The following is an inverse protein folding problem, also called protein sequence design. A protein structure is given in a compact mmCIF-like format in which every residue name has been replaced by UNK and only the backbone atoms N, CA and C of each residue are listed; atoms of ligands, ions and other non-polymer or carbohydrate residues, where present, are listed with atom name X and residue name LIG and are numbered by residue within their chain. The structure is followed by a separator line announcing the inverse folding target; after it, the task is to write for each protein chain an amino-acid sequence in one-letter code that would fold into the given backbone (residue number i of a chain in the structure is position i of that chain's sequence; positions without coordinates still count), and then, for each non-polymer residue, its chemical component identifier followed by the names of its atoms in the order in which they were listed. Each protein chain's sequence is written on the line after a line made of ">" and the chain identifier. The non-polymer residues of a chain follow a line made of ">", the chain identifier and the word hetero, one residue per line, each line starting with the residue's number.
data_IF_885321751792
#
_entry.id   IF_885321751792
#
_cell.length_a   1.000
_cell.length_b   1.000
_cell.length_c   1.000
_cell.angle_alpha   90.00
_cell.angle_beta   90.00
_cell.angle_gamma   90.00
#
_symmetry.space_group_name_H-M   'P 1'
#
loop_
_entity.id
_entity.type
_entity.pdbx_description
1 polymer ?
#
# COMPACT_ATOMS: atom_id res chain seq x y z
N UNK A 1 15.35 -1.58 -26.01
CA UNK A 1 13.92 -2.39 -25.42
C UNK A 1 14.61 -2.02 -24.09
N UNK A 2 13.79 -1.89 -23.22
CA UNK A 2 14.12 -1.58 -21.94
C UNK A 2 13.78 -3.20 -20.81
N UNK A 3 14.61 -3.51 -20.14
CA UNK A 3 14.40 -4.95 -19.36
C UNK A 3 13.28 -5.20 -18.58
N UNK A 4 13.57 -3.79 -17.98
CA UNK A 4 12.58 -3.58 -16.55
C UNK A 4 11.37 -2.83 -16.83
N UNK A 5 10.89 -2.40 -17.81
CA UNK A 5 9.63 -1.87 -18.53
C UNK A 5 8.69 -2.47 -17.37
N UNK A 6 8.53 -3.64 -17.32
CA UNK A 6 7.17 -4.27 -16.57
C UNK A 6 7.07 -4.71 -15.19
N UNK A 7 8.53 -4.12 -14.84
CA UNK A 7 9.00 -4.50 -13.30
C UNK A 7 8.70 -2.67 -12.60
N UNK A 8 8.86 -1.98 -13.62
CA UNK A 8 9.53 -0.08 -13.16
C UNK A 8 7.60 -0.15 -11.99
N UNK A 9 8.10 1.25 -11.10
CA UNK A 9 7.23 1.63 -10.19
C UNK A 9 6.42 2.33 -11.63
N UNK A 10 5.13 2.65 -11.06
CA UNK A 10 3.81 3.03 -11.54
C UNK A 10 4.42 4.64 -11.81
N UNK A 11 4.10 5.03 -13.06
CA UNK A 11 3.78 6.82 -13.09
C UNK A 11 2.56 7.31 -12.13
N UNK A 12 2.77 8.86 -12.22
CA UNK A 12 1.77 9.44 -11.74
C UNK A 12 0.39 9.39 -12.38
N UNK A 13 0.81 9.43 -14.08
CA UNK A 13 -0.66 9.38 -14.97
C UNK A 13 -0.86 7.79 -14.92
N UNK A 14 -0.10 7.09 -14.45
CA UNK A 14 -1.41 5.72 -14.66
C UNK A 14 -1.31 4.81 -13.04
N UNK A 15 -1.78 5.41 -12.11
CA UNK A 15 -2.24 6.13 -10.99
C UNK A 15 -3.47 5.78 -11.12
N UNK A 16 -4.32 6.27 -11.59
CA UNK A 16 -5.83 6.57 -11.85
C UNK A 16 -6.13 5.25 -12.95
N UNK A 17 -5.72 5.03 -13.66
CA UNK A 17 -5.87 3.58 -14.43
C UNK A 17 -6.12 2.34 -14.15
N UNK A 18 -5.13 2.22 -12.76
CA UNK A 18 -4.65 1.28 -12.17
C UNK A 18 -5.76 1.33 -11.23
N UNK A 19 -6.13 2.24 -10.28
CA UNK A 19 -6.99 2.01 -9.28
C UNK A 19 -8.25 1.52 -9.88
N UNK A 20 -8.53 2.05 -11.07
CA UNK A 20 -10.14 1.98 -11.91
C UNK A 20 -10.14 0.91 -12.32
N UNK A 21 -9.21 0.00 -12.75
CA UNK A 21 -9.09 -1.53 -12.89
C UNK A 21 -9.21 -2.31 -11.55
N UNK A 22 -8.72 -2.17 -10.28
CA UNK A 22 -8.56 -2.67 -9.38
C UNK A 22 -10.16 -2.71 -8.85
N UNK A 23 -10.70 -1.45 -8.49
CA UNK A 23 -11.99 -1.53 -7.84
C UNK A 23 -13.15 -1.76 -9.00
N UNK A 24 -12.65 -2.63 -10.38
CA UNK A 24 -13.74 -3.34 -10.95
C UNK A 24 -13.09 -4.81 -11.06
N UNK A 25 -11.82 -4.77 -10.83
CA UNK A 25 -11.72 -6.43 -10.79
C UNK A 25 -12.33 -7.32 -9.66
N UNK A 26 -13.06 -9.00 -10.05
CA UNK A 26 -14.57 -9.31 -9.36
C UNK A 26 -13.21 -9.96 -7.94
N UNK A 27 -12.17 -10.61 -8.43
CA UNK A 27 -10.76 -11.11 -7.91
C UNK A 27 -10.78 -10.62 -6.57
N UNK A 28 -10.17 -9.42 -6.74
CA UNK A 28 -9.66 -8.43 -6.01
C UNK A 28 -11.01 -7.89 -4.78
N UNK A 29 -12.20 -7.55 -5.09
CA UNK A 29 -13.27 -6.89 -4.20
C UNK A 29 -13.81 -8.11 -3.49
N UNK A 30 -13.47 -9.37 -4.48
CA UNK A 30 -13.63 -10.70 -3.42
C UNK A 30 -12.46 -10.70 -2.36
N UNK A 31 -11.82 -10.68 -2.22
CA UNK A 31 -10.52 -10.47 -1.22
C UNK A 31 -10.89 -9.73 -0.28
N UNK A 32 -11.30 -8.51 -0.84
CA UNK A 32 -11.43 -7.05 0.17
C UNK A 32 -12.87 -7.87 0.92
N UNK A 33 -13.71 -8.06 0.19
CA UNK A 33 -14.85 -8.43 1.14
C UNK A 33 -15.02 -9.38 2.12
N UNK A 34 -14.16 -10.51 1.30
CA UNK A 34 -13.75 -11.84 2.25
C UNK A 34 -13.20 -11.47 4.03
N UNK A 35 -12.01 -10.34 3.65
CA UNK A 35 -11.16 -9.90 4.59
C UNK A 35 -11.91 -9.52 5.76
N UNK A 36 -12.61 -8.56 5.17
CA UNK A 36 -13.81 -7.51 6.51
C UNK A 36 -15.16 -8.29 6.53
N UNK A 37 -15.64 -9.07 5.95
CA UNK A 37 -16.70 -9.96 6.27
C UNK A 37 -16.83 -11.10 6.21
N UNK A 38 -15.98 -12.20 6.12
CA UNK A 38 -15.58 -13.52 5.80
C UNK A 38 -16.83 -14.45 5.51
N UNK A 39 -17.83 -14.32 6.60
CA UNK A 39 -19.19 -14.94 6.61
C UNK A 39 -20.40 -14.53 5.89
N UNK A 40 -20.24 -12.75 5.89
CA UNK A 40 -21.05 -12.34 4.79
C UNK A 40 -20.80 -12.87 3.25
N UNK A 41 -19.51 -12.69 3.19
CA UNK A 41 -19.06 -12.66 2.02
C UNK A 41 -19.43 -13.98 1.33
N UNK A 42 -19.38 -15.17 1.67
CA UNK A 42 -19.87 -16.71 1.92
C UNK A 42 -21.47 -16.90 1.28
N UNK A 43 -22.11 -16.19 2.20
CA UNK A 43 -23.70 -16.36 2.16
C UNK A 43 -24.05 -15.03 0.55
N UNK A 44 -23.25 -14.03 0.87
CA UNK A 44 -23.47 -13.23 -0.44
C UNK A 44 -22.80 -12.55 -0.84
N UNK A 45 -21.80 -13.10 -1.93
CA UNK A 45 -20.79 -12.62 -2.46
C UNK A 45 -20.62 -11.56 -2.95
N UNK A 46 -22.12 -11.76 -4.21
CA UNK A 46 -22.61 -10.36 -5.15
C UNK A 46 -22.28 -9.30 -4.08
N UNK A 47 -23.47 -8.89 -3.54
CA UNK A 47 -23.88 -7.87 -2.25
C UNK A 47 -22.33 -7.37 -2.02
N UNK A 48 -21.72 -8.34 -1.44
CA UNK A 48 -20.52 -7.84 -0.22
C UNK A 48 -19.25 -7.10 -1.64
N UNK A 49 -19.39 -7.68 -2.57
CA UNK A 49 -18.31 -7.00 -3.47
C UNK A 49 -18.75 -6.14 -4.00
N UNK A 50 -20.14 -5.59 -4.40
CA UNK A 50 -20.79 -4.11 -4.39
C UNK A 50 -20.45 -3.46 -3.19
N UNK A 51 -20.63 -3.74 -2.00
CA UNK A 51 -20.27 -3.11 -0.93
C UNK A 51 -18.93 -2.46 -0.79
N UNK A 52 -18.12 -3.33 -1.19
CA UNK A 52 -16.71 -2.96 -1.04
C UNK A 52 -16.10 -2.50 -2.10
N UNK A 53 -16.72 -2.34 -3.46
CA UNK A 53 -16.29 -1.52 -4.60
C UNK A 53 -17.23 -0.14 -3.76
N UNK A 54 -18.02 0.15 -3.20
CA UNK A 54 -18.52 1.61 -2.76
C UNK A 54 -18.04 2.03 -2.22
N UNK A 55 -16.71 1.29 -1.19
CA UNK A 55 -16.33 1.28 -0.19
C UNK A 55 -14.77 2.03 -0.51
N UNK A 56 -14.20 1.85 -1.50
CA UNK A 56 -12.48 1.44 -1.98
C UNK A 56 -13.48 2.74 -2.92
N UNK A 57 -14.02 2.71 -3.57
CA UNK A 57 -14.17 3.77 -4.42
C UNK A 57 -14.32 5.52 -3.54
N UNK A 58 -14.63 5.33 -2.56
CA UNK A 58 -14.97 6.79 -1.73
C UNK A 58 -13.79 7.14 -1.29
N UNK A 59 -13.06 5.86 -0.86
CA UNK A 59 -11.15 6.16 -0.11
C UNK A 59 -10.73 6.62 -1.40
N UNK A 60 -10.77 5.84 -2.64
CA UNK A 60 -9.79 6.24 -3.85
C UNK A 60 -10.29 7.56 -4.30
N UNK A 61 -11.13 8.33 -4.58
CA UNK A 61 -11.87 9.30 -4.92
C UNK A 61 -11.09 10.70 -5.52
N UNK A 62 -9.84 10.83 -4.43
CA UNK A 62 -9.30 11.81 -4.54
C UNK A 62 -7.76 11.16 -4.82
N UNK A 63 -7.30 10.48 -5.37
CA UNK A 63 -6.18 9.47 -5.60
C UNK A 63 -5.90 9.96 -7.23
N UNK A 64 -4.80 10.63 -7.30
CA UNK A 64 -4.44 11.08 -9.52
C UNK A 64 -3.29 10.43 -9.30
N UNK A 65 -2.23 10.50 -8.34
CA UNK A 65 -0.64 10.40 -8.20
C UNK A 65 -0.41 9.65 -7.24
N UNK A 66 1.17 9.06 -7.37
CA UNK A 66 2.13 8.64 -6.44
C UNK A 66 1.83 9.21 -4.56
N UNK A 67 1.58 10.61 -5.12
CA UNK A 67 1.92 10.76 -3.69
C UNK A 67 0.25 10.84 -2.94
N UNK A 68 -0.64 10.94 -3.44
CA UNK A 68 -1.90 10.47 -2.91
C UNK A 68 -2.53 9.32 -2.68
N UNK A 69 -1.63 8.27 -3.17
CA UNK A 69 -1.76 7.57 -3.05
C UNK A 69 -1.16 7.00 -1.74
N UNK A 70 0.03 7.31 -1.49
CA UNK A 70 0.73 6.90 -0.22
C UNK A 70 0.19 7.93 0.85
N UNK A 71 -0.66 8.73 0.56
CA UNK A 71 -1.64 9.14 2.09
C UNK A 71 -2.49 8.34 2.11
N UNK A 72 -3.07 7.76 1.46
CA UNK A 72 -4.41 6.45 1.71
C UNK A 72 -3.53 5.38 2.44
N UNK A 73 -2.24 5.44 1.90
CA UNK A 73 -1.66 4.08 2.55
C UNK A 73 -1.19 4.18 4.13
N UNK A 74 -0.80 5.69 4.21
CA UNK A 74 0.00 6.02 5.14
C UNK A 74 -1.74 6.15 6.53
N UNK A 75 -2.47 6.58 5.94
CA UNK A 75 -3.56 6.36 6.58
C UNK A 75 -4.16 5.35 7.40
N UNK A 76 -3.77 3.90 6.43
CA UNK A 76 -4.06 2.58 6.54
C UNK A 76 -3.04 1.63 7.51
N UNK A 77 -1.86 2.07 7.59
CA UNK A 77 -0.51 1.60 8.21
C UNK A 77 -1.17 2.83 9.29
N UNK A 78 -1.40 4.17 9.77
CA UNK A 78 -1.71 4.17 11.49
C UNK A 78 -2.62 3.83 12.01
N UNK A 79 -3.55 3.36 11.60
CA UNK A 79 -5.01 2.71 12.02
C UNK A 79 -4.22 1.27 12.54
N UNK A 80 -3.92 0.61 11.01
CA UNK A 80 -3.04 -1.02 11.94
C UNK A 80 -2.32 -0.78 12.85
N UNK A 81 -1.46 -0.08 12.86
CA UNK A 81 -0.28 0.36 14.06
C UNK A 81 -0.99 0.55 15.15
N UNK A 82 -2.09 1.22 15.34
CA UNK A 82 -2.91 2.02 16.54
C UNK A 82 -3.49 0.42 16.74
N UNK A 83 -4.22 -0.20 16.36
CA UNK A 83 -5.30 -1.09 16.34
C UNK A 83 -4.28 -2.78 17.23
N UNK A 84 -3.01 -3.00 16.67
CA UNK A 84 -2.46 -4.17 16.78
C UNK A 84 -1.11 -4.09 17.23
N UNK A 85 -0.60 -2.40 17.57
CA UNK A 85 1.09 -2.50 18.41
C UNK A 85 0.61 -1.82 19.73
N UNK A 86 0.92 -1.97 20.74
CA UNK A 86 1.59 -1.41 21.94
C UNK A 86 2.25 -0.07 21.54
N UNK A 87 3.24 -0.25 20.88
CA UNK A 87 4.17 1.02 20.65
C UNK A 87 5.11 0.48 19.13
N UNK A 88 5.66 1.23 18.36
CA UNK A 88 6.28 1.35 17.33
C UNK A 88 7.33 2.54 17.17
N UNK A 89 8.58 2.08 17.35
CA UNK A 89 9.74 3.04 17.85
C UNK A 89 10.69 2.83 16.58
N UNK A 90 11.62 3.85 16.67
CA UNK A 90 12.91 4.15 15.11
C UNK A 90 14.04 4.90 15.73
N UNK A 91 15.01 5.04 15.21
CA UNK A 91 16.24 5.47 15.36
C UNK A 91 16.70 5.68 13.67
N UNK A 92 17.72 7.02 13.91
CA UNK A 92 18.53 6.90 12.60
C UNK A 92 18.14 7.80 11.60
N UNK A 93 16.56 8.28 11.60
CA UNK A 93 15.89 8.67 10.61
C UNK A 93 16.63 10.17 10.67
N UNK A 94 16.96 10.54 11.74
CA UNK A 94 17.44 11.72 12.10
C UNK A 94 18.95 12.43 11.31
N UNK A 95 19.12 11.09 10.44
CA UNK A 95 20.65 10.60 9.69
C UNK A 95 20.76 10.57 8.31
N UNK A 96 19.39 10.30 7.81
CA UNK A 96 18.65 10.66 6.67
C UNK A 96 19.40 12.14 5.71
N UNK A 97 20.09 11.81 4.44
CA UNK A 97 20.01 13.40 4.03
C UNK A 97 19.13 13.07 2.70
N UNK A 98 18.02 13.87 2.64
CA UNK A 98 17.24 14.23 1.28
C UNK A 98 17.86 14.11 -0.01
N UNK A 99 19.15 14.26 0.33
CA UNK A 99 19.88 14.84 -1.28
C UNK A 99 20.64 13.52 -1.60
N UNK A 100 20.78 12.46 -0.79
CA UNK A 100 21.16 11.38 -1.26
C UNK A 100 20.90 10.51 -1.64
N UNK A 101 21.25 9.71 -1.69
CA UNK A 101 20.60 8.52 -2.76
C UNK A 101 20.68 6.75 -1.46
N UNK A 102 20.30 5.79 -0.95
CA UNK A 102 20.17 5.13 0.28
C UNK A 102 20.14 3.61 -0.36
N UNK A 103 20.75 2.73 0.03
CA UNK A 103 20.06 1.24 -0.16
C UNK A 103 19.72 0.77 1.32
N UNK A 104 18.61 0.46 1.88
CA UNK A 104 18.24 -0.18 2.97
C UNK A 104 18.07 -1.72 2.72
N UNK A 105 19.44 -2.13 3.64
CA UNK A 105 19.29 -3.48 3.98
C UNK A 105 18.89 -4.10 5.17
N UNK A 106 17.73 -4.99 4.99
CA UNK A 106 17.09 -5.71 6.45
C UNK A 106 16.95 -6.42 6.81
N UNK A 107 17.03 -7.53 8.00
CA UNK A 107 16.75 -8.60 8.16
C UNK A 107 15.19 -8.67 7.25
N UNK A 108 14.87 -9.81 7.01
CA UNK A 108 13.33 -10.02 6.72
C UNK A 108 12.78 -11.05 7.33
N UNK A 109 11.91 -10.59 8.35
CA UNK A 109 10.91 -11.37 8.51
C UNK A 109 9.22 -11.92 8.26
N UNK A 110 9.02 -10.97 7.54
CA UNK A 110 7.35 -10.68 6.92
C UNK A 110 7.84 -9.76 5.02
N UNK A 111 7.78 -10.42 4.33
CA UNK A 111 7.66 -10.05 3.11
C UNK A 111 6.70 -8.71 2.38
N UNK A 112 5.79 -8.35 3.39
CA UNK A 112 4.91 -7.49 3.27
C UNK A 112 5.16 -6.14 4.13
N UNK A 113 5.25 -6.84 5.71
CA UNK A 113 4.93 -5.69 6.83
C UNK A 113 6.26 -4.94 7.13
N UNK A 114 7.57 -5.80 6.80
CA UNK A 114 9.12 -4.91 7.31
C UNK A 114 9.16 -4.03 6.01
N UNK A 115 8.98 -4.22 4.82
CA UNK A 115 8.90 -3.12 3.95
C UNK A 115 8.27 -1.90 3.65
N UNK A 116 6.72 -2.58 4.16
CA UNK A 116 5.72 -1.00 4.68
C UNK A 116 6.23 0.07 5.95
N UNK A 117 6.62 -0.86 7.01
CA UNK A 117 6.96 0.06 8.42
C UNK A 117 8.28 0.95 7.76
N UNK A 118 9.26 0.37 7.25
CA UNK A 118 10.45 1.37 6.71
C UNK A 118 9.66 2.50 5.78
N UNK A 119 8.69 2.01 4.60
CA UNK A 119 8.11 3.40 4.26
C UNK A 119 7.60 4.04 4.86
N UNK A 120 6.14 3.68 5.82
CA UNK A 120 5.84 4.55 6.89
C UNK A 120 6.57 5.32 7.70
N UNK A 121 7.61 4.59 7.91
CA UNK A 121 8.86 5.80 8.92
C UNK A 121 9.50 6.68 8.09
N UNK A 122 9.66 6.47 7.17
CA UNK A 122 9.98 7.32 6.57
C UNK A 122 9.01 8.19 5.42
N UNK A 123 8.15 7.93 5.46
CA UNK A 123 6.67 9.11 4.94
C UNK A 123 6.59 10.01 5.80
N UNK A 124 6.53 9.38 7.14
CA UNK A 124 6.06 10.08 8.42
C UNK A 124 7.34 11.04 9.07
N UNK A 125 8.64 11.08 8.65
CA UNK A 125 9.47 11.87 9.07
C UNK A 125 9.92 12.81 7.53
N UNK A 126 8.94 12.81 6.75
CA UNK A 126 9.06 13.31 5.69
C UNK A 126 10.19 13.36 4.47
N UNK A 127 10.58 12.13 4.83
CA UNK A 127 11.58 11.86 3.81
C UNK A 127 10.32 10.98 2.66
N UNK A 128 11.28 10.47 1.12
CA UNK A 128 11.28 9.74 0.32
C UNK A 128 10.90 8.54 0.54
N UNK A 129 10.18 7.66 0.31
CA UNK A 129 9.70 6.35 0.48
C UNK A 129 10.64 5.82 -0.92
N UNK A 130 10.75 4.61 0.01
CA UNK A 130 12.07 3.52 -1.14
C UNK A 130 11.11 2.39 -1.67
N UNK A 131 12.08 2.33 -2.79
CA UNK A 131 11.35 0.92 -3.86
C UNK A 131 11.72 -0.04 -3.32
N UNK A 132 10.60 -1.40 -3.25
CA UNK A 132 10.71 -2.40 -2.07
C UNK A 132 11.33 -3.23 -3.82
N UNK A 133 12.43 -4.12 -3.57
CA UNK A 133 13.11 -5.09 -4.61
C UNK A 133 12.49 -6.50 -3.77
N UNK A 134 11.45 -6.72 -4.61
CA UNK A 134 10.95 -8.34 -4.28
C UNK A 134 11.03 -9.32 -4.89
N UNK A 135 11.60 -10.41 -4.66
CA UNK A 135 11.63 -11.92 -6.20
C UNK A 135 10.29 -12.38 -6.62
N UNK A 136 10.09 -12.90 -7.68
CA UNK A 136 8.63 -13.32 -8.63
C UNK A 136 9.19 -14.71 -8.42
N UNK A 137 9.09 -15.27 -7.37
CA UNK A 137 9.19 -16.03 -6.79
C UNK A 137 7.80 -17.45 -6.68
#
# INVERSE_FOLDING_TARGET
>A
MDKFKEIRPYHDHEIRPVIDRLITNPEFLSSIASFYAPKLSRLFPRVMRMIARKKLKGQVVSVHDVASMQDVIADYMYKMIEDTTTSLTHSGLERLDSERSYLFVSNHRDIAMDPAFVNYMLYKAGNRTVQIATGDN
#
